data_IF_284496681291
#
_entry.id   IF_284496681291
#
_cell.length_a   1.000
_cell.length_b   1.000
_cell.length_c   1.000
_cell.angle_alpha   90.00
_cell.angle_beta   90.00
_cell.angle_gamma   90.00
#
_symmetry.space_group_name_H-M   'P 1'
#
loop_
_entity.id
_entity.type
_entity.pdbx_description
1 polymer ?
#
# COMPACT_ATOMS: atom_id res chain seq x y z
N UNK A 1 -4.23 -18.43 4.62
CA UNK A 1 -3.51 -19.94 4.34
C UNK A 1 -2.27 -19.40 3.34
N UNK A 2 -1.45 -20.03 3.20
CA UNK A 2 -0.17 -19.45 3.05
C UNK A 2 0.50 -19.42 1.10
N UNK A 3 -0.73 -20.75 0.54
CA UNK A 3 -0.26 -21.14 -0.61
C UNK A 3 -1.86 -20.19 -1.35
N UNK A 4 -2.70 -20.18 -0.73
CA UNK A 4 -3.67 -19.12 -1.45
C UNK A 4 -3.58 -17.81 -1.56
N UNK A 5 -2.93 -17.61 -0.72
CA UNK A 5 -2.28 -15.86 -1.01
C UNK A 5 -1.62 -16.01 -1.84
N UNK A 6 -0.37 -16.57 -2.17
CA UNK A 6 0.61 -16.86 -3.35
C UNK A 6 -0.30 -16.92 -4.46
N UNK A 7 -1.53 -17.99 -4.81
CA UNK A 7 -1.91 -17.86 -6.24
C UNK A 7 -2.64 -17.01 -6.18
N UNK A 8 -3.71 -15.88 -5.43
CA UNK A 8 -4.44 -14.78 -5.60
C UNK A 8 -3.57 -13.42 -5.61
N UNK A 9 -2.44 -13.42 -4.93
CA UNK A 9 -1.66 -12.20 -4.73
C UNK A 9 -0.47 -11.86 -5.50
N UNK A 10 0.25 -13.30 -5.57
CA UNK A 10 1.69 -13.26 -6.31
C UNK A 10 1.31 -13.82 -7.77
N UNK A 11 0.53 -14.21 -7.99
CA UNK A 11 0.14 -15.39 -9.45
C UNK A 11 0.81 -15.94 -9.48
N UNK A 12 1.41 -17.29 -8.72
CA UNK A 12 2.08 -18.19 -8.59
C UNK A 12 1.14 -19.49 -8.87
N UNK A 13 1.27 -20.27 -9.95
CA UNK A 13 0.35 -21.50 -9.97
C UNK A 13 1.24 -22.70 -10.07
N UNK A 14 2.08 -22.77 -9.30
CA UNK A 14 2.46 -24.08 -9.23
C UNK A 14 3.29 -24.16 -7.76
N UNK A 15 2.24 -25.96 -7.09
CA UNK A 15 2.43 -26.22 -5.68
C UNK A 15 3.78 -25.94 -5.18
N UNK A 16 4.38 -26.58 -6.25
CA UNK A 16 6.32 -26.95 -5.84
C UNK A 16 6.74 -25.59 -5.69
N UNK A 17 6.76 -24.87 -6.10
CA UNK A 17 7.50 -23.80 -6.71
C UNK A 17 6.89 -22.66 -4.69
N UNK A 18 5.52 -23.09 -4.76
CA UNK A 18 5.01 -22.20 -3.52
C UNK A 18 5.73 -22.50 -2.34
N UNK A 19 5.70 -24.16 -2.38
CA UNK A 19 6.22 -25.13 -1.20
C UNK A 19 8.18 -25.08 -1.36
N UNK A 20 8.30 -24.32 -2.26
CA UNK A 20 9.93 -23.90 -1.73
C UNK A 20 10.06 -22.66 -1.05
N UNK A 21 9.12 -21.96 -1.12
CA UNK A 21 9.46 -20.44 -0.53
C UNK A 21 9.29 -20.85 0.89
N UNK A 22 10.61 -19.92 1.69
CA UNK A 22 10.86 -19.91 2.70
C UNK A 22 9.39 -18.73 3.60
N UNK A 23 9.27 -18.94 4.80
CA UNK A 23 8.41 -17.49 5.38
C UNK A 23 9.02 -16.43 4.84
N UNK A 24 10.13 -16.05 5.30
CA UNK A 24 10.76 -14.77 5.10
C UNK A 24 10.41 -14.40 3.26
N UNK A 25 10.60 -15.61 2.33
CA UNK A 25 10.45 -14.70 1.32
C UNK A 25 9.04 -14.67 0.78
N UNK A 26 8.39 -15.12 1.43
CA UNK A 26 6.67 -15.26 1.65
C UNK A 26 6.22 -13.82 1.56
N UNK A 27 7.14 -13.66 3.30
CA UNK A 27 6.64 -11.92 3.71
C UNK A 27 7.01 -11.09 2.75
N UNK A 28 8.18 -11.14 2.33
CA UNK A 28 8.88 -10.05 1.17
C UNK A 28 8.01 -9.92 0.34
N UNK A 29 7.64 -10.71 -0.46
CA UNK A 29 6.70 -11.05 -1.70
C UNK A 29 5.56 -10.59 -1.48
N UNK A 30 5.14 -11.00 0.01
CA UNK A 30 3.27 -10.10 0.39
C UNK A 30 3.83 -8.72 0.45
N UNK A 31 4.57 -8.10 1.14
CA UNK A 31 5.06 -6.84 1.11
C UNK A 31 5.55 -6.16 -0.11
N UNK A 32 5.90 -6.86 -0.81
CA UNK A 32 5.65 -5.84 -2.10
C UNK A 32 4.80 -5.79 -2.72
N UNK A 33 3.79 -7.13 -2.92
CA UNK A 33 2.45 -7.33 -3.51
C UNK A 33 1.30 -5.83 -2.65
N UNK A 34 1.54 -5.86 -1.40
CA UNK A 34 0.92 -4.48 -0.53
C UNK A 34 1.34 -3.05 -0.62
N UNK A 35 2.92 -3.33 -0.74
CA UNK A 35 2.95 -2.05 -1.58
C UNK A 35 2.56 -1.35 -2.87
N UNK A 36 2.55 -2.22 -3.40
CA UNK A 36 2.24 -2.32 -5.33
C UNK A 36 0.43 -1.71 -5.08
N UNK A 37 -0.42 -2.49 -4.41
CA UNK A 37 -1.58 -2.07 -3.97
C UNK A 37 -1.96 -0.61 -3.31
N UNK A 38 -0.97 0.24 -2.66
CA UNK A 38 -0.90 0.89 -2.44
C UNK A 38 -0.09 2.17 -3.51
N UNK A 39 0.20 2.04 -4.38
CA UNK A 39 0.53 2.12 -5.73
C UNK A 39 -0.84 2.51 -6.83
N UNK A 40 -1.06 1.32 -6.78
CA UNK A 40 -2.38 1.46 -7.44
C UNK A 40 -3.96 2.02 -6.77
N UNK A 41 -4.11 2.06 -5.98
CA UNK A 41 -5.29 3.15 -4.92
C UNK A 41 -4.50 4.82 -5.41
N UNK A 42 -3.28 5.10 -5.36
CA UNK A 42 -2.87 5.93 -5.38
C UNK A 42 -3.04 6.47 -6.68
N UNK A 43 -3.04 6.07 -7.87
CA UNK A 43 -3.44 6.47 -8.99
C UNK A 43 -4.67 6.57 -9.33
N UNK A 44 -5.36 5.42 -8.90
CA UNK A 44 -7.10 5.68 -8.73
C UNK A 44 -7.30 6.88 -8.22
N UNK A 45 -6.86 6.90 -7.03
CA UNK A 45 -7.17 8.08 -6.01
C UNK A 45 -7.11 9.81 -7.24
N UNK A 46 -5.56 9.51 -7.84
CA UNK A 46 -5.23 10.70 -7.93
C UNK A 46 -5.90 10.91 -9.39
N UNK A 47 -6.73 10.22 -9.62
CA UNK A 47 -7.77 10.08 -11.48
C UNK A 47 -8.74 10.58 -10.65
N UNK A 48 -9.50 10.40 -9.34
CA UNK A 48 -10.73 10.52 -9.09
C UNK A 48 -10.94 11.94 -8.05
N UNK A 49 -9.48 12.41 -7.68
CA UNK A 49 -8.90 13.66 -7.50
C UNK A 49 -9.12 14.62 -8.94
N UNK A 50 -8.76 14.45 -10.00
CA UNK A 50 -8.63 15.62 -11.18
C UNK A 50 -9.94 15.51 -11.40
N UNK A 51 -10.95 14.40 -11.37
CA UNK A 51 -12.48 14.09 -11.48
C UNK A 51 -13.10 15.13 -10.42
N UNK A 52 -12.77 15.36 -9.18
CA UNK A 52 -13.23 16.09 -8.33
C UNK A 52 -13.01 17.48 -8.12
N UNK A 53 -12.30 17.66 -8.84
CA UNK A 53 -11.93 18.85 -8.91
C UNK A 53 -12.57 19.96 -10.28
N UNK A 54 -13.14 19.40 -10.71
CA UNK A 54 -14.05 19.66 -11.93
C UNK A 54 -15.12 20.10 -11.13
N UNK A 55 -15.54 19.12 -10.42
CA UNK A 55 -17.56 19.44 -9.54
C UNK A 55 -17.44 19.97 -7.98
N UNK A 56 -16.46 19.89 -7.35
CA UNK A 56 -17.01 19.74 -5.90
C UNK A 56 -16.30 20.99 -5.35
N UNK A 57 -17.49 22.17 -5.39
CA UNK A 57 -17.38 23.65 -4.59
C UNK A 57 -17.88 23.15 -3.28
N UNK A 58 -17.46 23.55 -2.25
CA UNK A 58 -18.41 24.24 -0.56
C UNK A 58 -18.65 25.16 -0.51
N UNK A 59 -19.72 25.59 -0.26
CA UNK A 59 -20.44 27.14 -0.09
C UNK A 59 -19.76 27.19 1.52
N UNK A 60 -19.02 28.22 2.08
CA UNK A 60 -18.83 28.67 3.20
C UNK A 60 -18.77 30.48 3.51
N UNK A 61 -18.73 30.74 4.95
CA UNK A 61 -19.56 31.94 5.21
C UNK A 61 -20.92 31.85 5.31
N UNK A 62 -21.32 33.17 6.18
CA UNK A 62 -23.15 33.26 6.48
C UNK A 62 -23.75 34.71 5.18
N UNK A 63 -24.46 34.92 5.32
CA UNK A 63 -25.07 35.77 4.31
C UNK A 63 -24.61 36.35 3.30
N UNK A 64 -24.31 37.30 2.70
CA UNK A 64 -23.58 38.06 1.60
C UNK A 64 -22.31 37.76 1.25
N UNK A 65 -21.68 36.97 2.18
CA UNK A 65 -20.04 36.67 2.15
C UNK A 65 -19.90 35.38 1.66
N UNK A 66 -21.02 34.27 1.28
CA UNK A 66 -20.72 32.98 1.07
C UNK A 66 -20.22 32.89 -0.03
N UNK A 67 -19.20 31.98 -0.11
CA UNK A 67 -17.99 31.39 -1.08
C UNK A 67 -17.92 30.44 -1.08
N UNK A 68 -17.87 29.92 -2.36
CA UNK A 68 -17.48 28.30 -3.01
C UNK A 68 -15.59 28.34 -2.74
N UNK A 69 -15.27 27.17 -1.62
CA UNK A 69 -14.29 26.47 -1.49
C UNK A 69 -14.09 25.17 -1.87
N UNK A 70 -12.96 24.60 -2.84
CA UNK A 70 -12.76 23.15 -2.51
C UNK A 70 -12.94 22.60 -1.37
N UNK A 71 -13.27 21.15 -1.26
CA UNK A 71 -13.97 20.78 0.16
C UNK A 71 -12.59 20.34 0.73
N UNK A 72 -11.64 19.29 -0.40
CA UNK A 72 -10.07 19.23 -0.58
C UNK A 72 -9.26 20.30 -0.54
N UNK A 73 -8.35 20.44 0.18
CA UNK A 73 -7.22 21.65 -0.54
C UNK A 73 -6.29 20.82 -1.24
N UNK A 74 -5.45 20.41 -0.92
CA UNK A 74 -4.64 19.37 -1.55
C UNK A 74 -4.82 18.31 -1.72
N UNK A 75 -4.26 17.63 -2.84
CA UNK A 75 -4.57 16.08 -3.00
C UNK A 75 -4.25 15.01 -1.46
N UNK A 76 -3.01 15.74 -0.59
CA UNK A 76 -2.70 14.92 0.44
C UNK A 76 -3.80 14.73 1.61
N UNK A 77 -4.72 15.72 1.14
CA UNK A 77 -5.90 16.06 1.98
C UNK A 77 -7.19 14.57 1.74
N UNK A 78 -7.11 14.06 0.75
CA UNK A 78 -7.76 13.04 -0.03
C UNK A 78 -7.37 12.01 0.21
N UNK A 79 -5.86 11.81 -0.32
CA UNK A 79 -5.46 10.28 -0.07
C UNK A 79 -3.75 10.84 0.60
N UNK A 80 -3.49 10.69 1.81
CA UNK A 80 -2.12 10.33 2.18
C UNK A 80 -1.10 9.17 1.68
N UNK A 81 -0.95 9.38 0.56
CA UNK A 81 -0.01 7.84 0.22
C UNK A 81 1.14 7.68 1.50
N UNK A 82 2.08 8.41 1.51
CA UNK A 82 3.38 8.59 2.54
C UNK A 82 2.25 7.23 4.24
N UNK A 83 1.19 8.40 4.79
CA UNK A 83 0.95 7.07 5.92
C UNK A 83 -0.06 5.62 5.42
N UNK A 84 -0.31 5.53 4.24
CA UNK A 84 -0.64 4.30 3.70
C UNK A 84 1.04 3.30 3.41
N UNK A 85 1.79 3.93 3.13
CA UNK A 85 2.59 3.02 2.88
C UNK A 85 3.44 2.83 4.54
N UNK A 86 3.57 4.17 5.23
CA UNK A 86 3.83 3.60 6.67
C UNK A 86 3.52 2.44 7.52
N UNK A 87 2.36 2.50 7.19
CA UNK A 87 1.35 1.55 7.79
C UNK A 87 1.89 0.11 7.00
N UNK A 88 2.21 -0.15 6.28
CA UNK A 88 2.62 -1.63 5.72
C UNK A 88 4.13 -1.87 6.00
N UNK A 89 5.08 -0.51 6.26
CA UNK A 89 6.67 -0.77 6.61
C UNK A 89 6.73 -0.62 7.93
N UNK A 90 5.88 -0.15 8.71
CA UNK A 90 5.60 0.15 10.40
C UNK A 90 5.14 -1.55 11.14
N UNK A 91 4.47 -2.42 10.01
CA UNK A 91 3.88 -3.27 10.18
C UNK A 91 5.55 -4.61 9.92
N UNK A 92 6.07 -4.24 9.42
CA UNK A 92 7.54 -5.00 9.06
C UNK A 92 8.25 -4.24 9.98
N UNK A 93 8.52 -5.05 11.40
CA UNK A 93 9.67 -4.23 12.56
C UNK A 93 10.85 -4.87 12.23
N UNK A 94 11.27 -3.30 12.30
CA UNK A 94 12.65 -3.80 11.76
C UNK A 94 13.77 -4.77 12.34
N UNK A 95 13.23 -5.09 13.50
CA UNK A 95 13.88 -6.50 14.50
C UNK A 95 13.71 -7.54 14.00
N UNK A 96 13.28 -7.80 12.72
CA UNK A 96 13.07 -9.53 11.99
C UNK A 96 14.20 -9.39 10.72
N UNK A 97 15.48 -8.69 11.74
CA UNK A 97 16.31 -9.80 12.09
C UNK A 97 17.65 -9.81 10.54
N UNK A 98 18.01 -8.90 11.20
CA UNK A 98 19.71 -9.34 9.80
C UNK A 98 20.63 -10.51 10.52
N UNK A 99 20.42 -10.90 11.72
CA UNK A 99 21.24 -12.19 12.37
C UNK A 99 20.38 -13.36 11.88
N UNK A 100 18.93 -13.67 11.84
CA UNK A 100 17.99 -14.80 11.08
C UNK A 100 18.71 -14.53 9.61
N UNK A 101 18.29 -13.32 8.79
CA UNK A 101 18.59 -13.41 7.32
C UNK A 101 20.12 -14.11 7.37
N UNK A 102 21.35 -13.71 7.99
CA UNK A 102 22.61 -14.14 7.55
C UNK A 102 22.89 -15.60 9.14
N UNK A 103 21.70 -15.83 9.14
CA UNK A 103 21.62 -17.31 10.12
C UNK A 103 21.33 -18.54 8.37
N UNK A 104 20.28 -18.10 8.05
CA UNK A 104 19.58 -18.94 6.61
C UNK A 104 20.62 -18.39 5.29
N UNK A 105 21.35 -17.62 5.52
CA UNK A 105 21.83 -17.57 4.38
C UNK A 105 23.49 -18.60 4.78
N UNK A 106 23.44 -18.98 6.28
CA UNK A 106 24.64 -19.76 6.14
C UNK A 106 24.36 -21.15 6.23
N UNK A 107 22.91 -21.22 6.43
CA UNK A 107 22.46 -22.46 6.33
C UNK A 107 22.12 -23.19 5.01
N UNK A 108 22.08 -22.48 4.03
CA UNK A 108 21.85 -22.92 2.21
C UNK A 108 23.48 -22.45 1.52
N UNK A 109 24.33 -23.04 2.03
CA UNK A 109 25.87 -23.48 1.74
C UNK A 109 26.74 -24.14 2.46
#
# INVERSE_FOLDING_TARGET
>A
MIVLNCIRYLGMTDINEIGRLTLYEYDLLMTGKALASVDEAHKAHKQAWINHQVSATRLVGSGKNKKEVPVYKNFKDFFDYEAEIKKITNEVDESYDKKAMDLLLKANL
#
